data_IF_919268997450
#
_entry.id   IF_919268997450
#
_cell.length_a   1.000
_cell.length_b   1.000
_cell.length_c   1.000
_cell.angle_alpha   90.00
_cell.angle_beta   90.00
_cell.angle_gamma   90.00
#
_symmetry.space_group_name_H-M   'P 1'
#
loop_
_entity.id
_entity.type
_entity.pdbx_description
1 polymer ?
#
# COMPACT_ATOMS: atom_id res chain seq x y z
N UNK A 1 -10.80 -12.40 63.23
CA UNK A 1 -9.57 -12.00 62.01
C UNK A 1 -9.77 -10.80 60.83
N UNK A 2 -9.34 -9.54 61.34
CA UNK A 2 -9.95 -8.40 60.47
C UNK A 2 -9.26 -8.29 59.25
N UNK A 3 -9.19 -8.88 57.55
CA UNK A 3 -8.41 -8.75 56.81
C UNK A 3 -8.44 -7.54 56.88
N UNK A 4 -7.44 -6.47 56.60
CA UNK A 4 -7.15 -5.49 56.29
C UNK A 4 -6.43 -5.51 54.58
N UNK A 5 -7.13 -5.07 53.91
CA UNK A 5 -6.74 -4.84 51.79
C UNK A 5 -5.20 -3.97 52.41
N UNK A 6 -4.12 -4.29 51.62
CA UNK A 6 -2.96 -3.94 51.73
C UNK A 6 -4.05 -3.20 50.13
N UNK A 7 -3.86 -1.59 50.40
CA UNK A 7 -3.91 -0.61 49.71
C UNK A 7 -2.81 0.43 49.66
N UNK A 8 -1.55 -0.55 49.25
CA UNK A 8 -0.37 0.34 48.55
C UNK A 8 -0.48 1.18 47.80
N UNK A 9 -0.77 2.32 48.14
CA UNK A 9 -0.67 3.41 46.81
C UNK A 9 0.48 3.75 45.57
N UNK A 10 1.93 2.59 45.92
CA UNK A 10 2.70 2.17 45.15
C UNK A 10 2.52 1.26 44.44
N UNK A 11 2.04 0.42 45.03
CA UNK A 11 1.29 -1.19 44.19
C UNK A 11 0.85 -1.17 42.75
N UNK A 12 -0.34 0.24 43.00
CA UNK A 12 -1.20 0.80 42.41
C UNK A 12 -0.76 1.65 41.20
N UNK A 13 0.04 2.36 41.27
CA UNK A 13 1.18 2.89 40.81
C UNK A 13 1.60 2.18 39.54
N UNK A 14 2.38 0.89 40.09
CA UNK A 14 3.26 0.19 39.49
C UNK A 14 2.27 -0.82 38.54
N UNK A 15 0.71 -1.56 38.76
CA UNK A 15 0.04 -1.99 38.13
C UNK A 15 -0.58 -1.52 37.00
N UNK A 16 -0.83 0.02 37.23
CA UNK A 16 -0.88 1.15 35.86
C UNK A 16 -0.05 1.02 35.17
N UNK A 17 0.89 0.89 35.44
CA UNK A 17 2.61 1.01 34.55
C UNK A 17 2.05 -0.06 33.46
N UNK A 18 2.40 -1.06 34.20
CA UNK A 18 2.25 -2.67 33.59
C UNK A 18 1.19 -2.72 32.95
N UNK A 19 -0.22 -2.15 33.28
CA UNK A 19 -1.05 -2.60 32.48
C UNK A 19 -0.70 -1.54 31.37
N UNK A 20 -0.47 -0.34 31.31
CA UNK A 20 -0.70 0.24 30.37
C UNK A 20 0.98 0.24 28.88
N UNK A 21 1.83 -0.27 29.85
CA UNK A 21 2.96 -1.56 28.91
C UNK A 21 2.52 -2.43 28.09
N UNK A 22 1.56 -3.07 28.99
CA UNK A 22 0.66 -4.61 28.01
C UNK A 22 0.25 -3.71 27.18
N UNK A 23 -0.67 -3.22 27.31
CA UNK A 23 -2.35 -2.48 25.75
C UNK A 23 -1.02 -2.04 24.89
N UNK A 24 0.45 -1.24 24.97
CA UNK A 24 0.99 -0.49 24.30
C UNK A 24 1.58 -1.52 23.53
N UNK A 25 2.37 -2.94 24.34
CA UNK A 25 2.71 -3.50 23.17
C UNK A 25 1.71 -4.42 22.52
N UNK A 26 0.52 -4.82 23.07
CA UNK A 26 -0.65 -5.34 22.18
C UNK A 26 -0.95 -4.61 21.17
N UNK A 27 -0.82 -2.65 20.90
CA UNK A 27 -1.37 -2.32 20.41
C UNK A 27 0.12 -2.09 18.60
N UNK A 28 1.26 -2.22 19.59
CA UNK A 28 2.04 -2.35 18.44
C UNK A 28 2.17 -3.71 17.90
N UNK A 29 2.22 -4.71 19.04
CA UNK A 29 1.91 -6.31 18.13
C UNK A 29 0.56 -5.98 16.85
N UNK A 30 -0.44 -5.51 17.61
CA UNK A 30 -2.02 -5.42 16.14
C UNK A 30 -1.51 -5.13 15.14
N UNK A 31 -0.60 -3.85 15.25
CA UNK A 31 -0.14 -2.76 14.01
C UNK A 31 1.05 -4.01 12.79
N UNK A 32 1.53 -3.95 13.83
CA UNK A 32 2.99 -4.67 13.35
C UNK A 32 2.33 -6.59 12.49
N UNK A 33 1.15 -6.81 12.81
CA UNK A 33 1.05 -8.16 12.87
C UNK A 33 0.00 -7.91 11.25
N UNK A 34 -1.09 -6.30 11.58
CA UNK A 34 -1.87 -5.99 10.53
C UNK A 34 -0.81 -5.45 8.77
N UNK A 35 0.21 -4.49 9.06
CA UNK A 35 1.02 -4.44 8.47
C UNK A 35 1.85 -5.07 7.68
N UNK A 36 2.15 -6.60 8.36
CA UNK A 36 2.98 -7.98 7.57
C UNK A 36 1.52 -8.64 7.38
N UNK A 37 0.17 -8.69 7.46
CA UNK A 37 -0.38 -9.32 6.57
C UNK A 37 -1.66 -8.62 5.75
N UNK A 38 -1.21 -7.28 5.66
CA UNK A 38 -1.63 -6.66 4.53
C UNK A 38 -1.07 -6.91 3.27
N UNK A 39 -1.56 -7.24 2.55
CA UNK A 39 -1.24 -8.32 1.38
C UNK A 39 -0.51 -7.99 0.75
N UNK A 40 0.86 -8.66 1.06
CA UNK A 40 2.27 -8.07 0.18
C UNK A 40 1.76 -8.02 -1.48
N UNK A 41 2.67 -7.13 -1.97
CA UNK A 41 2.13 -6.84 -3.40
C UNK A 41 2.61 -8.46 -3.82
N UNK A 42 1.77 -9.02 -4.99
CA UNK A 42 2.13 -9.98 -5.51
C UNK A 42 2.92 -9.90 -6.90
N UNK A 43 4.21 -10.42 -6.37
CA UNK A 43 5.64 -10.53 -7.64
C UNK A 43 5.16 -11.04 -8.68
N UNK A 44 4.12 -11.46 -8.55
CA UNK A 44 3.98 -12.69 -9.99
C UNK A 44 2.42 -11.91 -10.90
N UNK A 45 3.71 -11.71 -12.39
CA UNK A 45 2.94 -10.93 -13.79
C UNK A 45 1.79 -11.89 -13.69
N UNK A 46 0.38 -10.93 -13.31
CA UNK A 46 -0.91 -11.75 -13.88
C UNK A 46 -1.47 -11.15 -15.40
N UNK A 47 -1.07 -12.36 -15.89
CA UNK A 47 -1.64 -12.11 -17.61
C UNK A 47 -3.20 -11.65 -17.46
N UNK A 48 -4.07 -10.43 -18.88
CA UNK A 48 -4.44 -10.23 -19.22
C UNK A 48 -4.98 -9.90 -20.52
N UNK A 49 -5.75 -10.24 -21.14
CA UNK A 49 -6.31 -9.31 -22.48
C UNK A 49 -6.53 -8.12 -22.70
N UNK A 50 -6.32 -7.22 -23.23
CA UNK A 50 -6.23 -6.18 -23.15
C UNK A 50 -8.28 -5.18 -22.97
N UNK A 51 -8.80 -6.07 -23.42
CA UNK A 51 -10.36 -6.10 -23.07
C UNK A 51 -10.61 -5.98 -21.85
N UNK A 52 -10.16 -7.03 -21.25
CA UNK A 52 -10.35 -7.52 -19.62
C UNK A 52 -9.53 -6.09 -18.57
N UNK A 53 -8.38 -6.04 -19.39
CA UNK A 53 -7.79 -4.32 -18.75
C UNK A 53 -8.74 -3.29 -18.55
N UNK A 54 -9.38 -3.00 -19.18
CA UNK A 54 -10.28 -1.83 -19.52
C UNK A 54 -11.62 -1.79 -18.79
N UNK A 55 -12.06 -3.33 -18.30
CA UNK A 55 -13.34 -3.82 -17.44
C UNK A 55 -12.73 -3.54 -16.02
N UNK A 56 -13.09 -2.96 -14.87
CA UNK A 56 -12.63 -2.57 -13.91
C UNK A 56 -13.21 -3.64 -12.73
N UNK A 57 -14.33 -4.53 -12.98
CA UNK A 57 -14.43 -6.08 -12.46
C UNK A 57 -13.62 -6.92 -12.47
N UNK A 58 -13.10 -6.90 -13.69
CA UNK A 58 -12.25 -7.92 -14.19
C UNK A 58 -10.85 -7.73 -13.92
N UNK A 59 -10.46 -6.29 -13.47
CA UNK A 59 -9.25 -5.56 -12.80
C UNK A 59 -9.26 -6.14 -11.80
N UNK A 60 -10.24 -5.85 -10.65
CA UNK A 60 -10.93 -6.15 -9.45
C UNK A 60 -10.12 -7.67 -8.88
N UNK A 61 -11.01 -8.37 -9.79
CA UNK A 61 -11.16 -10.10 -9.47
C UNK A 61 -9.73 -10.49 -9.71
N UNK A 62 -8.93 -10.11 -10.83
CA UNK A 62 -7.67 -10.82 -11.43
C UNK A 62 -6.94 -10.21 -11.05
N UNK A 63 -6.50 -9.22 -10.36
CA UNK A 63 -5.49 -8.61 -9.93
C UNK A 63 -5.79 -8.32 -7.96
N UNK A 64 -6.84 -8.69 -7.55
CA UNK A 64 -7.11 -8.58 -6.36
C UNK A 64 -6.78 -7.87 -5.30
N UNK A 65 -7.61 -6.72 -6.31
CA UNK A 65 -7.76 -5.21 -5.54
C UNK A 65 -8.91 -4.50 -5.18
N UNK A 66 -8.94 -3.43 -4.83
CA UNK A 66 -10.47 -2.56 -4.55
C UNK A 66 -10.62 -2.03 -5.48
N UNK A 67 -12.27 -1.92 -5.26
CA UNK A 67 -12.43 -0.44 -6.40
C UNK A 67 -11.90 0.10 -7.04
N UNK A 68 -11.62 1.07 -5.52
CA UNK A 68 -11.06 2.37 -5.90
C UNK A 68 -9.64 2.39 -6.78
N UNK A 69 -8.27 0.99 -5.84
CA UNK A 69 -7.61 0.66 -6.77
C UNK A 69 -8.09 0.32 -8.43
N UNK A 70 -8.97 -0.66 -8.45
CA UNK A 70 -9.41 -1.57 -10.18
C UNK A 70 -9.68 0.27 -10.79
N UNK A 71 -10.19 0.94 -10.12
CA UNK A 71 -10.48 2.05 -11.08
C UNK A 71 -9.06 2.96 -11.43
N UNK A 72 -7.59 2.97 -10.67
CA UNK A 72 -7.18 3.89 -10.77
C UNK A 72 -6.25 3.17 -11.87
N UNK A 73 -6.10 1.53 -11.96
CA UNK A 73 -5.25 0.50 -12.59
C UNK A 73 -6.25 0.68 -13.96
N UNK A 74 -7.10 0.51 -14.13
CA UNK A 74 -8.01 1.17 -15.61
C UNK A 74 -7.12 1.86 -16.52
N UNK A 75 -7.89 3.25 -15.39
CA UNK A 75 -6.92 4.37 -16.36
C UNK A 75 -5.71 5.11 -16.76
N UNK A 76 -4.78 4.11 -15.79
CA UNK A 76 -3.46 4.21 -15.85
C UNK A 76 -3.16 3.53 -17.33
N UNK A 77 -3.41 2.32 -17.15
CA UNK A 77 -3.66 1.43 -18.63
C UNK A 77 -3.97 1.86 -19.99
N UNK A 78 -5.33 2.50 -20.00
CA UNK A 78 -5.97 3.60 -20.63
C UNK A 78 -5.26 4.55 -20.84
N UNK A 79 -4.69 5.58 -20.43
CA UNK A 79 -3.83 6.13 -20.53
C UNK A 79 -2.52 5.91 -21.32
N UNK A 80 -1.83 5.31 -21.35
CA UNK A 80 -0.54 4.06 -21.75
C UNK A 80 -1.13 3.43 -22.96
N UNK A 81 -2.09 3.20 -23.20
CA UNK A 81 -2.42 2.40 -24.26
C UNK A 81 -2.69 3.53 -25.25
N UNK A 82 -3.53 4.62 -25.10
CA UNK A 82 -3.75 6.04 -25.70
C UNK A 82 -2.69 6.74 -26.59
N UNK A 83 -1.78 5.92 -25.35
CA UNK A 83 -0.37 7.11 -25.82
C UNK A 83 -0.18 8.48 -25.35
N UNK A 84 -0.77 8.85 -23.62
CA UNK A 84 -0.80 10.05 -23.17
C UNK A 84 0.11 9.77 -22.41
N UNK A 85 0.24 8.53 -21.70
CA UNK A 85 1.64 8.44 -20.81
C UNK A 85 2.29 7.44 -21.67
N UNK A 86 3.71 7.47 -21.92
CA UNK A 86 4.71 6.28 -21.86
C UNK A 86 4.77 4.98 -21.16
N UNK A 87 5.01 3.71 -21.90
CA UNK A 87 4.71 2.96 -21.00
C UNK A 87 6.21 2.88 -20.09
N UNK A 88 6.24 2.33 -19.26
CA UNK A 88 7.31 2.06 -18.32
C UNK A 88 8.48 1.02 -18.86
N UNK A 89 8.15 0.50 -19.55
CA UNK A 89 9.11 -0.84 -20.51
C UNK A 89 8.34 -1.16 -21.78
N UNK A 90 9.41 -0.71 -23.05
CA UNK A 90 9.08 -1.41 -24.20
C UNK A 90 10.45 -2.01 -24.45
N UNK A 91 10.09 -3.64 -25.27
CA UNK A 91 10.92 -4.12 -25.75
C UNK A 91 10.26 -5.51 -26.54
N UNK A 92 11.09 -6.09 -27.05
CA UNK A 92 10.53 -7.09 -28.56
C UNK A 92 10.97 -8.31 -27.74
N UNK A 93 9.88 -9.19 -28.19
CA UNK A 93 10.28 -11.19 -27.63
C UNK A 93 9.95 -11.63 -29.40
N UNK A 94 10.94 -12.20 -29.39
CA UNK A 94 10.54 -13.33 -30.75
C UNK A 94 9.72 -14.16 -30.27
N UNK A 95 8.58 -14.87 -30.62
CA UNK A 95 7.55 -15.61 -30.41
C UNK A 95 7.04 -15.45 -31.56
N UNK A 96 6.30 -17.03 -32.08
CA UNK A 96 4.99 -17.55 -33.31
C UNK A 96 4.07 -16.84 -32.89
N UNK A 97 3.45 -16.18 -32.05
CA UNK A 97 2.32 -15.39 -32.00
C UNK A 97 2.14 -14.62 -30.52
N UNK A 98 1.11 -14.13 -30.65
CA UNK A 98 1.29 -12.62 -29.11
C UNK A 98 0.54 -13.48 -28.14
N UNK A 99 0.10 -14.64 -27.75
CA UNK A 99 -0.03 -15.75 -26.69
C UNK A 99 1.51 -16.33 -26.19
N UNK A 100 2.32 -16.48 -27.27
CA UNK A 100 3.79 -17.57 -26.88
C UNK A 100 4.42 -16.28 -26.71
N UNK A 101 4.48 -14.71 -26.98
CA UNK A 101 5.81 -14.02 -26.59
C UNK A 101 4.50 -13.34 -24.91
N UNK A 102 3.40 -13.26 -24.44
CA UNK A 102 2.95 -13.00 -23.33
C UNK A 102 3.56 -14.17 -22.55
N UNK A 103 3.52 -15.69 -22.93
CA UNK A 103 4.09 -16.65 -21.90
C UNK A 103 5.58 -16.32 -21.97
N UNK A 104 6.05 -15.98 -23.03
CA UNK A 104 7.48 -15.62 -22.52
C UNK A 104 8.06 -14.48 -21.80
N UNK A 105 7.05 -13.73 -22.05
CA UNK A 105 7.18 -12.16 -21.32
C UNK A 105 7.36 -12.51 -19.61
N UNK A 106 6.06 -13.31 -19.17
CA UNK A 106 5.46 -13.53 -17.93
C UNK A 106 6.77 -14.40 -17.36
N UNK A 107 7.18 -15.42 -18.05
CA UNK A 107 8.14 -16.64 -17.48
C UNK A 107 9.11 -15.78 -17.61
N UNK A 108 9.61 -15.12 -18.02
CA UNK A 108 11.15 -14.19 -17.68
C UNK A 108 10.97 -12.84 -16.73
N UNK A 109 10.17 -13.06 -16.74
CA UNK A 109 9.45 -11.55 -15.61
C UNK A 109 9.53 -12.59 -13.49
N UNK A 110 8.72 -14.27 -14.12
CA UNK A 110 8.79 -15.00 -13.06
C UNK A 110 10.31 -15.01 -12.45
N UNK A 111 11.10 -15.45 -13.36
CA UNK A 111 12.79 -15.73 -13.01
C UNK A 111 13.49 -14.68 -13.10
N UNK A 112 13.11 -13.57 -13.13
CA UNK A 112 14.16 -12.88 -13.15
C UNK A 112 14.93 -12.13 -14.28
N UNK A 113 14.68 -12.50 -15.44
CA UNK A 113 15.64 -12.77 -16.14
C UNK A 113 16.61 -11.84 -16.70
N UNK A 114 18.14 -12.16 -16.98
CA UNK A 114 18.78 -10.93 -16.75
C UNK A 114 19.01 -10.53 -18.07
N UNK A 115 18.27 -11.04 -19.29
CA UNK A 115 18.02 -10.41 -20.79
C UNK A 115 16.88 -9.77 -20.85
N UNK A 116 15.88 -9.52 -19.91
CA UNK A 116 14.78 -8.44 -19.81
C UNK A 116 15.84 -7.42 -19.67
N UNK A 117 14.83 -6.55 -19.85
CA UNK A 117 15.29 -4.81 -19.23
C UNK A 117 15.14 -4.51 -17.74
N UNK A 118 15.60 -4.12 -16.63
CA UNK A 118 16.11 -4.11 -15.87
C UNK A 118 14.59 -3.37 -14.97
N UNK A 119 13.75 -2.50 -16.03
CA UNK A 119 12.49 -1.98 -15.60
C UNK A 119 11.51 -3.03 -15.68
N UNK A 120 11.32 -3.86 -16.74
CA UNK A 120 10.49 -5.09 -16.49
C UNK A 120 10.92 -6.18 -15.37
N UNK A 121 11.79 -6.07 -14.32
CA UNK A 121 11.96 -6.90 -13.06
C UNK A 121 11.80 -5.84 -12.51
N UNK A 122 11.95 -4.80 -12.23
CA UNK A 122 11.25 -3.83 -10.83
C UNK A 122 10.32 -4.52 -10.36
N UNK A 123 10.30 -4.46 -8.77
CA UNK A 123 9.20 -4.79 -7.90
C UNK A 123 8.17 -3.59 -8.27
N UNK A 124 6.76 -4.11 -8.25
CA UNK A 124 5.86 -3.21 -8.44
C UNK A 124 4.66 -3.58 -7.39
N UNK A 125 4.10 -3.12 -7.49
CA UNK A 125 2.78 -3.54 -6.24
C UNK A 125 1.65 -4.28 -7.11
N UNK A 126 1.40 -4.57 -8.54
CA UNK A 126 1.10 -5.18 -9.49
C UNK A 126 1.70 -5.64 -10.69
N UNK A 127 1.77 -6.10 -11.77
CA UNK A 127 2.57 -6.37 -12.59
C UNK A 127 1.47 -7.07 -13.76
N UNK A 128 1.19 -6.46 -14.75
CA UNK A 128 0.14 -7.16 -15.84
C UNK A 128 0.99 -7.67 -17.00
N UNK A 129 0.70 -8.45 -17.85
CA UNK A 129 0.73 -8.51 -19.01
C UNK A 129 -0.47 -8.73 -19.64
N UNK A 130 -0.19 -7.88 -20.55
CA UNK A 130 -1.60 -7.91 -21.54
C UNK A 130 -1.26 -8.18 -23.34
N UNK A 131 -1.88 -8.77 -23.36
CA UNK A 131 -2.23 -9.11 -25.14
C UNK A 131 -2.97 -8.27 -25.46
N UNK A 132 -2.65 -7.60 -26.91
CA UNK A 132 -3.09 -6.45 -27.63
C UNK A 132 -3.61 -6.74 -28.85
N UNK A 133 -4.48 -7.81 -29.19
CA UNK A 133 -4.88 -8.79 -30.60
C UNK A 133 -5.00 -7.63 -31.91
N UNK A 134 -5.29 -6.17 -31.44
CA UNK A 134 -5.87 -5.18 -32.30
C UNK A 134 -4.54 -4.03 -32.91
N UNK A 135 -3.89 -4.02 -31.91
CA UNK A 135 -2.39 -3.15 -31.93
C UNK A 135 -1.24 -4.14 -32.48
N UNK A 136 -1.36 -5.55 -32.39
CA UNK A 136 -0.35 -6.62 -32.56
C UNK A 136 0.88 -6.78 -31.68
N UNK A 137 0.30 -6.50 -30.32
CA UNK A 137 1.82 -6.53 -28.96
C UNK A 137 1.25 -6.45 -28.33
N UNK A 138 2.36 -6.79 -27.16
CA UNK A 138 2.30 -7.63 -25.69
C UNK A 138 2.97 -6.18 -24.79
N UNK A 139 1.87 -5.88 -24.08
CA UNK A 139 2.60 -4.52 -23.09
C UNK A 139 2.82 -5.15 -21.79
N UNK A 140 3.62 -4.84 -21.12
CA UNK A 140 4.09 -4.82 -19.13
C UNK A 140 3.59 -3.59 -18.78
N UNK A 141 2.44 -3.73 -18.04
CA UNK A 141 2.38 -2.46 -16.92
C UNK A 141 2.80 -2.76 -15.59
N UNK A 142 3.66 -1.95 -15.33
CA UNK A 142 4.39 -2.19 -13.75
C UNK A 142 3.74 -1.00 -12.94
N UNK A 143 2.73 -1.58 -11.76
CA UNK A 143 1.65 -0.50 -11.28
C UNK A 143 1.93 -0.77 -9.69
N UNK A 144 1.79 0.95 -9.77
CA UNK A 144 2.22 1.28 -7.97
C UNK A 144 1.15 1.98 -7.60
N UNK A 145 0.77 1.04 -6.80
CA UNK A 145 -1.00 1.47 -6.11
C UNK A 145 -0.67 2.13 -5.14
N UNK A 146 -1.28 3.50 -5.05
CA UNK A 146 -0.52 4.65 -3.98
C UNK A 146 -0.76 3.81 -2.70
N UNK A 147 -0.34 3.95 -1.52
CA UNK A 147 -0.38 3.76 -0.45
C UNK A 147 -0.91 4.43 0.29
N UNK A 148 -2.18 4.82 -0.16
CA UNK A 148 -2.79 6.24 0.60
C UNK A 148 -2.94 6.17 2.19
N UNK A 149 -2.92 5.37 2.91
CA UNK A 149 -2.35 5.08 3.86
C UNK A 149 -1.41 4.98 4.96
N UNK A 150 -1.06 6.03 5.86
CA UNK A 150 0.09 6.61 6.11
C UNK A 150 0.10 6.69 8.04
N UNK A 151 0.76 5.89 8.72
CA UNK A 151 0.93 6.65 10.43
C UNK A 151 2.23 7.24 10.78
N UNK A 152 1.68 8.65 10.90
CA UNK A 152 2.75 9.54 11.45
C UNK A 152 3.05 9.68 12.85
N UNK A 153 4.21 9.78 13.37
CA UNK A 153 4.69 10.53 14.76
C UNK A 153 5.75 11.35 14.20
N UNK A 154 5.61 12.29 15.30
CA UNK A 154 6.21 13.57 15.78
C UNK A 154 6.10 14.07 16.94
N UNK A 155 6.48 15.47 17.25
CA UNK A 155 6.93 16.44 17.99
C UNK A 155 6.03 17.89 17.55
N UNK A 156 5.14 18.24 18.55
CA UNK A 156 4.41 19.41 18.11
C UNK A 156 4.97 20.43 19.38
N UNK A 157 4.86 21.74 19.21
CA UNK A 157 5.08 23.02 20.08
C UNK A 157 3.97 24.05 20.42
N UNK A 158 3.51 23.86 21.34
CA UNK A 158 1.95 24.54 21.31
C UNK A 158 2.16 25.14 22.67
N UNK A 159 2.27 26.55 22.69
CA UNK A 159 1.79 27.63 23.55
C UNK A 159 2.98 27.42 24.49
N UNK A 160 4.33 27.05 24.55
CA UNK A 160 5.41 27.34 25.01
C UNK A 160 5.76 25.48 25.79
N UNK A 161 4.73 24.89 24.97
CA UNK A 161 4.80 22.99 26.00
C UNK A 161 5.14 21.98 24.38
N UNK A 162 5.67 21.32 24.64
CA UNK A 162 5.92 19.93 23.82
C UNK A 162 4.81 19.14 23.52
N UNK A 163 4.14 18.75 22.63
CA UNK A 163 3.12 17.27 22.55
C UNK A 163 4.07 16.84 21.62
N UNK A 164 3.75 15.05 21.95
CA UNK A 164 3.97 13.78 21.02
C UNK A 164 2.32 13.82 20.00
N UNK A 165 3.01 14.07 18.88
CA UNK A 165 1.78 13.92 18.05
C UNK A 165 1.49 12.38 16.66
N UNK A 166 0.86 12.06 17.21
CA UNK A 166 0.33 10.86 16.37
C UNK A 166 -0.63 11.26 15.41
N UNK A 167 -0.59 10.77 14.21
CA UNK A 167 -1.64 10.92 12.92
C UNK A 167 -1.52 9.84 11.93
N UNK A 168 -3.08 9.92 11.42
CA UNK A 168 -3.50 8.68 10.90
C UNK A 168 -4.00 9.36 8.95
N UNK A 169 -3.27 9.13 8.27
CA UNK A 169 -3.81 9.35 6.51
C UNK A 169 -4.30 8.51 5.95
N UNK A 170 -5.71 8.82 5.69
CA UNK A 170 -6.40 7.77 4.42
C UNK A 170 -6.58 8.99 3.26
N UNK A 171 -5.99 8.57 2.43
CA UNK A 171 -6.33 9.29 0.85
C UNK A 171 -5.81 10.73 1.14
N UNK A 172 -6.66 11.73 1.19
CA UNK A 172 -6.59 13.55 1.31
C UNK A 172 -6.54 13.77 2.99
N UNK A 173 -6.99 12.96 3.47
CA UNK A 173 -7.53 13.60 5.08
C UNK A 173 -6.54 13.29 5.84
N UNK A 174 -6.20 13.48 6.70
CA UNK A 174 -5.15 13.26 8.21
C UNK A 174 -6.32 13.58 9.07
N UNK A 175 -5.99 13.10 10.26
CA UNK A 175 -6.49 13.38 11.70
C UNK A 175 -5.03 13.11 12.26
N UNK A 176 -4.68 14.07 13.47
CA UNK A 176 -3.21 13.59 14.50
C UNK A 176 -3.73 14.36 15.84
N UNK A 177 -3.78 13.45 16.64
CA UNK A 177 -3.87 13.28 17.67
C UNK A 177 -2.52 13.76 18.44
N UNK A 178 -2.83 15.25 19.58
CA UNK A 178 -1.56 15.53 20.83
C UNK A 178 -1.66 15.10 21.54
N UNK A 179 -0.52 14.62 22.35
CA UNK A 179 -0.74 14.77 23.74
C UNK A 179 0.18 14.77 24.30
N UNK A 180 0.37 15.38 25.99
CA UNK A 180 1.54 15.35 27.02
C UNK A 180 1.92 14.24 27.91
N UNK A 181 1.47 12.99 27.23
CA UNK A 181 1.64 11.78 28.06
C UNK A 181 0.40 11.50 29.22
N UNK A 182 0.04 12.62 29.87
CA UNK A 182 -1.18 12.37 30.63
C UNK A 182 -2.57 12.40 30.46
N UNK A 183 -2.86 12.65 28.99
CA UNK A 183 -4.23 12.76 28.06
C UNK A 183 -4.20 13.17 26.71
N UNK A 184 -5.32 13.13 25.90
CA UNK A 184 -5.17 13.81 24.57
C UNK A 184 -5.39 15.73 24.95
N UNK A 185 -4.54 16.40 24.46
CA UNK A 185 -4.86 17.63 24.48
C UNK A 185 -5.09 18.33 23.25
N UNK A 186 -5.48 17.68 22.23
CA UNK A 186 -6.07 18.73 21.25
C UNK A 186 -5.78 17.36 20.18
N UNK A 187 -6.66 17.76 18.78
CA UNK A 187 -6.31 17.05 18.12
C UNK A 187 -6.45 17.90 16.41
N UNK A 188 -6.16 18.06 15.55
CA UNK A 188 -5.55 18.07 14.13
C UNK A 188 -6.34 17.68 13.03
N UNK A 189 -7.61 18.29 11.93
CA UNK A 189 -7.42 17.37 11.06
C UNK A 189 -7.28 18.36 9.97
N UNK A 190 -6.42 17.68 8.80
CA UNK A 190 -5.83 18.39 7.67
C UNK A 190 -6.30 17.26 6.35
N UNK A 191 -6.62 18.70 5.64
CA UNK A 191 -6.83 18.01 3.83
C UNK A 191 -6.11 17.94 3.09
N UNK A 192 -5.46 17.50 2.27
CA UNK A 192 -4.85 17.88 0.84
C UNK A 192 -5.74 18.63 -0.02
N UNK A 193 -4.99 19.80 -0.19
CA UNK A 193 -5.96 20.34 -1.36
C UNK A 193 -5.11 19.83 -2.91
N UNK A 194 -3.93 19.78 -3.02
CA UNK A 194 -3.03 19.70 -4.65
C UNK A 194 -2.23 18.76 -4.22
N UNK A 195 -2.25 17.76 -5.05
CA UNK A 195 -0.57 16.86 -4.92
C UNK A 195 -0.14 17.07 -6.35
N UNK A 196 0.98 17.09 -6.47
CA UNK A 196 1.97 17.89 -7.57
C UNK A 196 2.60 16.36 -8.46
#
# INVERSE_FOLDING_TARGET
MNFQPFHDEKTGKWLKLALFCVLTAFCLFGIYFAVNHAKRPSDEPTRMQFSDTTDKNSVKKDLRVTDHEAAEIVTKIERIHDGKTAPNVSYYVTAPNLNAAADRTEQAIKKNDSQIPSAARAKSDRTVVTVDEEKQKVDVYKINLRNNHKIKAGGTYIDGKPYLSIGYQAGRVEGIVHTDGTGVQGCTVMCTTKEW
#
